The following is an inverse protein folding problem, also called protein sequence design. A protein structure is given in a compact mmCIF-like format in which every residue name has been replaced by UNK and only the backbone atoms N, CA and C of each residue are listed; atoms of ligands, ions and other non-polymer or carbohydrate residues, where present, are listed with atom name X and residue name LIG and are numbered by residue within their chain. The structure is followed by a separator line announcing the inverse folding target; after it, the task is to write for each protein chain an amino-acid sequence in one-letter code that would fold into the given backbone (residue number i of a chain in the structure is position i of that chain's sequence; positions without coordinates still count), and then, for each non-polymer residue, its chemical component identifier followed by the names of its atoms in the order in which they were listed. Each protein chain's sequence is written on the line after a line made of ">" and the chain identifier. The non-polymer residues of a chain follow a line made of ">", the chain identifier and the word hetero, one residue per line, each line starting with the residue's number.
data_IF_508487820076
#
_entry.id   IF_508487820076
#
_cell.length_a   1.000
_cell.length_b   1.000
_cell.length_c   1.000
_cell.angle_alpha   90.00
_cell.angle_beta   90.00
_cell.angle_gamma   90.00
#
_symmetry.space_group_name_H-M   'P 1'
#
loop_
_entity.id
_entity.type
_entity.pdbx_description
1 polymer ?
#
# COMPACT_ATOMS: atom_id res chain seq x y z
N UNK A 1 17.79 -29.53 4.63
CA UNK A 1 18.08 -27.90 4.93
C UNK A 1 17.27 -27.26 3.99
N UNK A 2 16.82 -28.19 2.47
CA UNK A 2 16.53 -27.45 1.70
C UNK A 2 14.30 -26.89 1.64
N UNK A 3 13.58 -27.28 2.70
CA UNK A 3 12.50 -27.89 2.96
C UNK A 3 12.85 -26.25 3.67
N UNK A 4 13.18 -26.00 4.60
CA UNK A 4 13.03 -24.46 5.21
C UNK A 4 13.50 -22.87 4.55
N UNK A 5 14.53 -23.55 3.36
CA UNK A 5 14.46 -22.71 2.44
C UNK A 5 13.19 -22.40 1.92
N UNK A 6 12.68 -22.87 1.32
CA UNK A 6 11.39 -22.90 0.20
C UNK A 6 10.27 -22.10 0.92
N UNK A 7 10.42 -22.30 2.39
CA UNK A 7 9.00 -22.04 3.23
C UNK A 7 9.32 -20.66 3.47
N UNK A 8 10.25 -19.93 3.80
CA UNK A 8 10.50 -18.55 4.18
C UNK A 8 10.43 -17.89 2.75
N UNK A 9 11.30 -17.86 1.55
CA UNK A 9 10.59 -17.89 -0.17
C UNK A 9 9.22 -17.10 -0.20
N UNK A 10 8.62 -18.65 0.02
CA UNK A 10 7.14 -18.65 -0.36
C UNK A 10 6.60 -17.60 0.48
N UNK A 11 6.83 -16.91 1.99
CA UNK A 11 6.51 -15.83 2.61
C UNK A 11 6.47 -14.21 2.13
N UNK A 12 7.62 -14.41 1.63
CA UNK A 12 7.95 -12.82 0.72
C UNK A 12 6.89 -13.18 -0.49
N UNK A 13 7.01 -14.08 -1.02
CA UNK A 13 5.80 -14.28 -1.94
C UNK A 13 4.27 -14.18 -1.78
N UNK A 14 3.59 -14.38 -0.66
CA UNK A 14 2.63 -14.54 -0.39
C UNK A 14 2.55 -12.77 0.65
N UNK A 15 3.77 -12.33 1.19
CA UNK A 15 3.65 -11.06 1.31
C UNK A 15 3.54 -10.16 0.51
N UNK A 16 4.13 -9.92 -0.95
CA UNK A 16 4.28 -8.86 -2.62
C UNK A 16 2.88 -9.19 -2.54
N UNK A 17 2.43 -10.72 -2.70
CA UNK A 17 0.90 -10.69 -3.33
C UNK A 17 0.14 -10.17 -2.61
N UNK A 18 -0.03 -10.45 -1.42
CA UNK A 18 -1.03 -9.75 -0.71
C UNK A 18 -1.15 -8.22 -0.09
N UNK A 19 -0.15 -7.74 -0.45
CA UNK A 19 0.24 -6.24 0.09
C UNK A 19 0.29 -5.94 -1.14
N UNK A 20 0.55 -6.25 -2.71
CA UNK A 20 -0.19 -5.20 -3.66
C UNK A 20 -1.46 -5.97 -4.03
N UNK A 21 -2.56 -6.85 -4.08
CA UNK A 21 -3.56 -7.09 -3.91
C UNK A 21 -4.65 -6.23 -3.42
N UNK A 22 -3.62 -5.60 -2.26
CA UNK A 22 -4.72 -4.48 -1.20
C UNK A 22 -4.09 -3.49 -2.44
N UNK A 23 -2.86 -3.08 -2.83
CA UNK A 23 -3.05 -1.94 -3.52
C UNK A 23 -3.76 -1.86 -4.94
N UNK A 24 -3.69 -2.85 -5.49
CA UNK A 24 -4.42 -2.94 -6.83
C UNK A 24 -6.11 -3.02 -6.54
N UNK A 25 -6.77 -3.04 -5.44
CA UNK A 25 -8.30 -2.96 -5.00
C UNK A 25 -8.81 -1.41 -4.72
N UNK A 26 -7.31 -0.87 -4.32
CA UNK A 26 -7.79 0.39 -3.66
C UNK A 26 -6.92 1.49 -4.79
N UNK A 27 -5.69 1.78 -5.44
CA UNK A 27 -5.14 3.34 -5.98
C UNK A 27 -5.65 3.23 -6.88
N UNK A 28 -6.23 2.27 -7.99
CA UNK A 28 -6.52 2.47 -9.16
C UNK A 28 -7.96 3.53 -9.02
N UNK A 29 -9.10 2.70 -7.93
CA UNK A 29 -10.51 3.64 -8.08
C UNK A 29 -10.32 4.32 -6.38
N UNK A 30 -9.34 5.27 -6.22
CA UNK A 30 -9.25 6.08 -4.90
C UNK A 30 -10.09 7.40 -5.42
N UNK A 31 -9.82 7.56 -6.75
CA UNK A 31 -10.25 8.96 -7.56
C UNK A 31 -11.83 8.88 -7.84
N UNK A 32 -11.92 7.55 -8.72
CA UNK A 32 -13.31 7.33 -8.55
C UNK A 32 -14.67 6.97 -7.35
N UNK A 33 -13.86 6.86 -6.50
CA UNK A 33 -14.36 6.58 -5.31
C UNK A 33 -15.03 8.03 -4.43
N UNK A 34 -13.71 8.55 -4.51
CA UNK A 34 -13.83 10.37 -3.88
C UNK A 34 -14.65 10.96 -4.85
N UNK A 35 -15.10 10.98 -5.85
CA UNK A 35 -16.06 11.41 -7.39
C UNK A 35 -17.43 10.94 -6.63
N UNK A 36 -17.56 9.79 -6.14
CA UNK A 36 -18.78 8.87 -5.85
C UNK A 36 -19.80 9.60 -4.94
N UNK A 37 -18.75 9.94 -4.02
CA UNK A 37 -18.88 10.34 -2.50
C UNK A 37 -19.27 11.91 -2.71
N UNK A 38 -19.09 12.43 -3.96
CA UNK A 38 -19.93 13.88 -4.19
C UNK A 38 -18.83 15.11 -4.05
N UNK A 39 -17.59 14.66 -4.50
CA UNK A 39 -16.22 15.47 -4.27
C UNK A 39 -16.29 16.31 -6.09
N UNK A 40 -16.25 17.22 -5.75
CA UNK A 40 -16.02 18.13 -7.68
C UNK A 40 -14.30 18.26 -7.65
N UNK A 41 -14.34 18.34 -8.69
CA UNK A 41 -12.89 18.09 -9.64
C UNK A 41 -11.80 18.79 -9.19
N UNK A 42 -12.25 20.31 -8.78
CA UNK A 42 -11.36 21.05 -7.59
C UNK A 42 -10.89 20.43 -6.57
N UNK A 43 -11.82 19.85 -5.74
CA UNK A 43 -11.69 18.92 -4.50
C UNK A 43 -10.40 17.82 -4.72
N UNK A 44 -11.11 17.08 -5.44
CA UNK A 44 -10.26 15.96 -6.05
C UNK A 44 -8.99 16.42 -6.45
N UNK A 45 -8.36 17.31 -7.61
CA UNK A 45 -7.45 17.75 -7.67
C UNK A 45 -6.30 17.60 -6.34
N UNK A 46 -6.91 18.32 -5.20
CA UNK A 46 -6.03 18.92 -4.42
C UNK A 46 -6.44 18.27 -3.73
N UNK A 47 -7.18 16.96 -3.43
CA UNK A 47 -6.55 15.37 -2.56
C UNK A 47 -5.83 14.80 -2.93
N UNK A 48 -5.86 14.73 -4.42
CA UNK A 48 -4.66 13.33 -5.15
C UNK A 48 -3.65 14.28 -5.18
N UNK A 49 -3.37 15.48 -5.31
CA UNK A 49 -2.37 16.48 -5.49
C UNK A 49 -1.38 16.46 -3.87
N UNK A 50 -1.79 16.30 -2.57
CA UNK A 50 -1.58 16.26 -1.60
C UNK A 50 -0.67 15.23 -1.55
N UNK A 51 -0.94 14.00 -2.33
CA UNK A 51 -0.45 12.48 -1.96
C UNK A 51 1.19 12.79 -2.25
N UNK A 52 1.68 13.02 -3.27
CA UNK A 52 3.18 12.85 -3.76
C UNK A 52 3.86 13.90 -3.04
N UNK A 53 3.26 15.45 -2.61
CA UNK A 53 3.73 16.23 -1.58
C UNK A 53 4.15 15.17 0.06
N UNK A 54 3.04 14.96 0.31
CA UNK A 54 3.10 14.32 1.83
C UNK A 54 4.38 13.05 1.61
N UNK A 55 4.02 12.16 0.74
CA UNK A 55 5.50 11.22 0.63
C UNK A 55 7.03 11.47 0.70
N UNK A 56 7.17 12.89 0.11
CA UNK A 56 8.24 13.42 -0.33
C UNK A 56 8.97 14.09 1.32
N UNK A 57 8.17 14.05 1.97
CA UNK A 57 8.67 14.24 3.40
C UNK A 57 8.92 13.21 4.47
N UNK A 58 7.29 12.35 4.24
CA UNK A 58 7.00 11.81 5.30
C UNK A 58 8.04 9.80 5.15
N UNK A 59 7.98 9.51 3.46
CA UNK A 59 9.24 8.27 3.19
C UNK A 59 10.51 8.67 3.99
N UNK A 60 11.43 9.41 3.72
CA UNK A 60 12.79 9.74 4.24
C UNK A 60 12.28 9.60 5.41
N UNK A 61 11.36 10.68 6.48
CA UNK A 61 11.15 9.90 7.91
C UNK A 61 11.33 8.79 8.50
N UNK A 62 10.24 8.11 7.51
CA UNK A 62 10.39 6.55 8.41
C UNK A 62 10.91 5.82 8.14
N UNK A 63 12.29 6.09 6.68
CA UNK A 63 13.25 5.51 6.52
C UNK A 63 14.54 5.45 7.55
N UNK A 64 14.39 6.92 8.39
CA UNK A 64 15.65 7.34 9.08
C UNK A 64 15.09 6.30 10.47
N UNK A 65 13.76 6.77 10.71
CA UNK A 65 13.28 6.02 11.92
C UNK A 65 13.59 4.41 11.75
N UNK A 66 13.30 3.90 10.89
CA UNK A 66 13.15 2.14 10.45
C UNK A 66 14.94 1.53 10.81
N UNK A 67 15.87 2.72 10.52
CA UNK A 67 17.16 2.47 9.95
C UNK A 67 17.89 2.87 11.83
N UNK A 68 17.46 3.98 12.44
CA UNK A 68 17.87 4.49 13.87
C UNK A 68 17.57 3.18 14.85
N UNK A 69 16.13 3.07 14.98
CA UNK A 69 15.75 2.03 15.49
C UNK A 69 16.18 0.43 15.35
N UNK A 70 17.19 0.04 14.34
CA UNK A 70 17.03 -0.94 13.77
C UNK A 70 16.04 -1.99 13.50
N UNK A 71 14.49 -0.93 13.20
CA UNK A 71 13.65 -2.13 13.51
C UNK A 71 12.45 -1.81 12.03
N UNK A 72 13.21 -2.14 10.94
CA UNK A 72 12.25 -2.33 9.75
C UNK A 72 11.09 -2.79 9.76
N UNK A 73 11.09 -4.18 9.83
CA UNK A 73 9.68 -5.27 10.43
C UNK A 73 8.56 -4.65 10.97
N UNK A 74 8.97 -3.79 12.96
CA UNK A 74 8.26 -3.39 13.02
C UNK A 74 7.62 -2.16 12.52
N UNK A 75 8.69 -1.28 12.42
CA UNK A 75 7.89 -0.08 11.39
C UNK A 75 7.23 -0.38 9.82
N UNK A 76 7.14 -1.55 9.21
CA UNK A 76 6.51 -1.95 8.36
C UNK A 76 5.01 -2.21 8.75
N UNK A 77 5.15 -3.10 9.85
CA UNK A 77 3.87 -3.29 10.51
C UNK A 77 3.35 -2.64 10.75
N UNK A 78 3.72 -1.33 11.37
CA UNK A 78 2.83 -0.56 11.88
C UNK A 78 2.48 0.53 11.21
N UNK A 79 3.35 1.07 9.88
CA UNK A 79 2.46 1.77 8.49
C UNK A 79 1.64 1.19 7.79
N UNK A 80 1.31 -0.81 7.57
CA UNK A 80 0.96 -1.26 7.17
C UNK A 80 -0.65 -1.48 8.22
N UNK A 81 -1.00 -1.15 9.27
CA UNK A 81 -1.80 -1.43 10.17
C UNK A 81 -2.46 -0.10 9.67
N UNK A 82 -1.71 1.32 10.15
CA UNK A 82 -1.93 2.78 10.02
C UNK A 82 -2.90 3.11 8.62
N UNK A 83 -2.17 2.20 7.48
CA UNK A 83 -2.62 2.41 6.38
C UNK A 83 -3.88 1.60 6.37
N UNK A 84 -4.03 0.62 6.79
CA UNK A 84 -5.59 -0.24 6.70
C UNK A 84 -6.67 0.75 7.47
N UNK A 85 -6.20 1.13 8.91
CA UNK A 85 -7.08 1.70 9.77
C UNK A 85 -7.35 3.21 9.09
N UNK A 86 -6.50 3.80 8.13
CA UNK A 86 -6.62 5.06 7.54
C UNK A 86 -7.91 4.89 6.53
N UNK A 87 -7.65 3.80 5.52
CA UNK A 87 -8.44 3.20 4.61
C UNK A 87 -10.03 2.85 5.18
N UNK A 88 -9.95 2.25 6.26
CA UNK A 88 -11.12 1.86 6.49
C UNK A 88 -12.02 3.29 7.06
N UNK A 89 -11.22 3.92 7.84
CA UNK A 89 -11.85 5.34 8.20
C UNK A 89 -12.55 6.56 6.82
N UNK A 90 -11.86 5.84 5.80
CA UNK A 90 -12.81 6.45 4.67
C UNK A 90 -14.47 6.06 4.46
N UNK A 91 -14.47 4.76 4.96
CA UNK A 91 -16.23 4.64 4.59
C UNK A 91 -16.67 6.07 5.18
N UNK A 92 -16.42 6.64 6.66
CA UNK A 92 -17.21 7.19 7.58
C UNK A 92 -17.22 8.46 7.54
N UNK A 93 -16.37 8.77 6.74
CA UNK A 93 -15.98 10.86 5.88
C UNK A 93 -17.21 10.91 4.96
N UNK A 94 -17.94 12.04 5.19
CA UNK A 94 -18.43 13.05 4.33
C UNK A 94 -17.79 14.28 3.48
N UNK A 95 -17.31 14.99 5.13
CA UNK A 95 -16.66 16.49 4.86
C UNK A 95 -15.53 16.26 3.67
N UNK A 96 -15.15 17.47 3.31
CA UNK A 96 -14.24 18.13 2.15
C UNK A 96 -12.62 17.84 3.23
N UNK A 97 -12.87 18.65 4.44
CA UNK A 97 -11.86 18.64 5.20
C UNK A 97 -11.59 17.43 6.62
N UNK A 98 -12.26 16.83 6.42
CA UNK A 98 -12.00 15.50 7.00
C UNK A 98 -11.58 14.33 6.14
N UNK A 99 -11.82 14.75 4.54
CA UNK A 99 -11.21 13.92 3.41
C UNK A 99 -9.78 13.97 3.45
N UNK A 100 -9.54 15.69 3.65
CA UNK A 100 -7.98 16.00 3.27
C UNK A 100 -7.24 15.29 4.67
N UNK A 101 -7.24 15.72 5.76
CA UNK A 101 -7.00 14.96 6.75
C UNK A 101 -6.29 13.66 6.69
N UNK A 102 -7.39 12.77 6.28
CA UNK A 102 -7.42 11.33 6.14
C UNK A 102 -6.16 10.99 4.99
N UNK A 103 -6.53 11.67 3.95
CA UNK A 103 -5.71 11.96 2.91
C UNK A 103 -4.22 12.00 3.38
N UNK A 104 -4.01 12.78 4.15
CA UNK A 104 -2.67 13.11 4.26
C UNK A 104 -2.38 11.77 5.56
N UNK A 105 -2.99 11.45 6.23
CA UNK A 105 -2.70 10.23 7.25
C UNK A 105 -2.62 8.89 6.86
N UNK A 106 -3.23 8.71 5.55
CA UNK A 106 -3.27 7.68 5.10
C UNK A 106 -1.63 7.32 3.66
N UNK A 107 -1.26 8.77 3.26
CA UNK A 107 -0.19 8.88 2.21
C UNK A 107 1.49 8.96 3.85
N UNK A 108 0.72 9.78 4.52
CA UNK A 108 1.86 9.09 5.59
C UNK A 108 2.19 7.63 5.84
N UNK A 109 1.43 7.38 5.94
CA UNK A 109 1.20 5.60 6.57
C UNK A 109 1.76 4.60 5.18
N UNK A 110 1.52 5.41 3.89
CA UNK A 110 1.23 4.23 2.68
C UNK A 110 2.41 4.12 2.41
N UNK A 111 3.64 5.62 2.59
CA UNK A 111 4.80 6.23 1.74
C UNK A 111 5.99 5.44 2.32
N UNK A 112 5.81 4.56 3.17
CA UNK A 112 7.50 3.93 3.26
C UNK A 112 7.15 2.49 2.87
N UNK A 113 5.86 1.88 3.01
CA UNK A 113 5.35 0.59 3.20
C UNK A 113 6.12 -0.05 1.80
N UNK A 114 6.67 0.13 0.28
CA UNK A 114 7.02 -0.46 -0.81
C UNK A 114 9.14 -0.20 -0.32
N UNK A 115 9.34 0.80 0.13
CA UNK A 115 10.88 1.26 0.01
C UNK A 115 11.29 0.19 1.49
N UNK A 116 10.33 -0.42 2.48
CA UNK A 116 10.29 -0.95 3.66
C UNK A 116 10.94 -2.79 3.19
N UNK A 117 9.20 -2.83 2.48
CA UNK A 117 9.67 -3.89 2.13
C UNK A 117 11.02 -4.48 0.69
N UNK A 118 10.89 -4.01 0.19
CA UNK A 118 12.35 -3.94 -0.54
C UNK A 118 13.27 -3.77 0.03
N UNK A 119 13.53 -3.19 0.95
CA UNK A 119 14.84 -3.27 1.85
C UNK A 119 14.75 -4.39 2.80
N UNK A 120 13.70 -4.71 3.33
CA UNK A 120 13.81 -5.87 4.35
C UNK A 120 14.24 -7.37 3.35
N UNK A 121 13.43 -7.12 2.32
CA UNK A 121 13.79 -8.57 1.18
C UNK A 121 15.09 -8.41 0.47
N UNK A 122 15.57 -7.62 0.17
CA UNK A 122 17.05 -7.36 -0.66
C UNK A 122 18.11 -7.43 0.65
N UNK A 123 18.09 -7.24 1.96
CA UNK A 123 18.67 -7.92 3.18
C UNK A 123 18.63 -9.40 3.00
N UNK A 124 17.51 -9.96 3.26
CA UNK A 124 17.35 -11.36 2.80
C UNK A 124 17.82 -11.94 2.38
N UNK A 125 18.02 -11.63 0.82
CA UNK A 125 18.18 -11.71 -0.19
C UNK A 125 20.23 -11.85 -0.01
N UNK A 126 20.29 -10.78 -0.09
CA UNK A 126 22.20 -10.33 0.37
C UNK A 126 22.95 -11.57 1.06
N UNK A 127 22.01 -11.48 2.63
CA UNK A 127 22.80 -12.92 3.39
C UNK A 127 22.44 -14.09 3.01
N UNK A 128 21.99 -14.46 1.86
CA UNK A 128 21.86 -15.83 1.17
C UNK A 128 22.29 -15.80 -0.43
N UNK A 129 23.15 -14.71 -0.93
CA UNK A 129 23.61 -14.49 -2.29
C UNK A 129 22.69 -14.68 -3.08
N UNK A 130 21.64 -14.41 -2.56
CA UNK A 130 20.48 -14.43 -3.66
C UNK A 130 19.57 -13.25 -4.24
N UNK A 131 20.18 -12.40 -4.86
CA UNK A 131 19.66 -11.23 -4.85
C UNK A 131 18.82 -10.86 -5.79
N UNK A 132 19.73 -11.95 -7.13
CA UNK A 132 18.71 -12.27 -8.43
C UNK A 132 17.65 -12.54 -8.20
N UNK A 133 17.06 -13.14 -7.47
CA UNK A 133 15.91 -13.74 -6.90
C UNK A 133 14.91 -12.65 -6.58
N UNK A 134 15.08 -11.26 -6.35
CA UNK A 134 14.18 -10.57 -6.07
C UNK A 134 13.52 -10.19 -7.02
N UNK A 135 13.38 -9.86 -8.55
CA UNK A 135 12.55 -10.14 -9.11
C UNK A 135 11.57 -11.34 -9.31
N UNK A 136 11.58 -12.47 -8.88
CA UNK A 136 11.03 -13.69 -9.12
C UNK A 136 10.14 -13.17 -8.15
N UNK A 137 10.69 -13.04 -6.43
CA UNK A 137 9.47 -12.39 -5.31
C UNK A 137 8.32 -11.57 -5.36
N UNK A 138 8.86 -10.49 -6.45
CA UNK A 138 8.19 -8.82 -6.73
C UNK A 138 7.28 -9.36 -7.79
N UNK A 139 7.28 -10.36 -8.78
CA UNK A 139 6.29 -10.46 -9.79
C UNK A 139 5.32 -10.79 -9.40
N UNK A 140 5.04 -11.83 -8.00
CA UNK A 140 3.92 -12.28 -7.51
C UNK A 140 2.92 -11.30 -7.24
N UNK A 141 3.75 -10.12 -6.84
CA UNK A 141 2.98 -8.85 -6.12
C UNK A 141 2.22 -8.06 -7.85
N UNK A 142 3.34 -7.79 -8.38
CA UNK A 142 2.80 -7.38 -9.98
C UNK A 142 1.41 -7.94 -10.64
N UNK A 143 1.93 -9.43 -10.47
CA UNK A 143 0.65 -10.26 -11.15
C UNK A 143 -0.68 -10.13 -9.69
N UNK A 144 -0.63 -10.48 -8.88
CA UNK A 144 -1.74 -10.31 -7.98
C UNK A 144 -2.38 -8.31 -7.92
N UNK A 145 -1.50 -7.49 -8.30
CA UNK A 145 -1.95 -6.17 -8.95
C UNK A 145 -3.20 -5.88 -9.71
N UNK A 146 -2.36 -6.76 -10.91
CA UNK A 146 -3.22 -6.61 -12.28
C UNK A 146 -4.64 -7.67 -12.26
N UNK A 147 -4.24 -8.46 -11.57
CA UNK A 147 -5.96 -9.46 -11.17
C UNK A 147 -6.82 -8.43 -9.94
N UNK A 148 -6.25 -7.92 -8.75
CA UNK A 148 -7.10 -7.35 -8.26
C UNK A 148 -7.78 -6.02 -9.07
N UNK A 149 -6.84 -5.13 -9.52
CA UNK A 149 -7.47 -4.23 -10.33
C UNK A 149 -8.20 -4.68 -11.56
N UNK A 150 -7.98 -5.31 -11.89
CA UNK A 150 -9.05 -5.88 -13.05
C UNK A 150 -10.52 -6.73 -12.50
N UNK A 151 -10.13 -7.54 -11.74
CA UNK A 151 -11.38 -7.77 -11.01
C UNK A 151 -12.33 -6.56 -10.22
N UNK A 152 -11.37 -6.10 -9.50
CA UNK A 152 -12.45 -4.83 -9.12
C UNK A 152 -13.10 -3.62 -10.20
N UNK A 153 -12.41 -3.62 -11.23
CA UNK A 153 -13.29 -3.03 -12.22
C UNK A 153 -13.88 -3.43 -13.11
N UNK A 154 -14.33 -4.64 -13.12
CA UNK A 154 -15.61 -5.33 -13.55
C UNK A 154 -16.02 -5.79 -12.77
N UNK A 155 -16.05 -5.71 -11.35
CA UNK A 155 -17.28 -6.70 -10.53
C UNK A 155 -17.67 -5.10 -9.47
N UNK A 156 -17.06 -4.19 -9.58
CA UNK A 156 -17.81 -2.78 -8.78
C UNK A 156 -17.67 -1.47 -9.42
N UNK A 157 -17.38 -1.51 -10.96
CA UNK A 157 -18.12 -0.14 -11.44
C UNK A 157 -19.31 0.56 -11.50
N UNK A 158 -20.15 -0.27 -11.04
CA UNK A 158 -21.70 0.41 -11.54
C UNK A 158 -21.92 0.27 -9.84
N UNK A 159 -22.02 -0.39 -8.72
CA UNK A 159 -22.79 -0.30 -7.71
C UNK A 159 -21.70 -0.62 -6.39
N UNK A 160 -20.82 -1.23 -6.24
CA UNK A 160 -19.48 -1.58 -5.04
C UNK A 160 -18.97 -0.84 -4.77
N UNK A 161 -18.25 0.42 -5.43
CA UNK A 161 -16.90 1.05 -5.40
C UNK A 161 -17.16 2.23 -4.28
N UNK A 162 -18.57 1.93 -3.34
CA UNK A 162 -18.49 2.93 -1.74
C UNK A 162 -17.54 2.12 -1.02
N UNK A 163 -18.06 0.53 -1.40
CA UNK A 163 -17.13 -0.49 -0.20
C UNK A 163 -15.95 -0.83 -0.84
N UNK A 164 -14.57 -0.09 -1.91
CA UNK A 164 -13.67 -0.88 -1.95
C UNK A 164 -12.69 -0.40 -0.45
N UNK A 165 -12.87 1.01 0.36
CA UNK A 165 -11.97 0.96 1.41
C UNK A 165 -12.00 -0.24 2.58
N UNK A 166 -13.35 -1.16 2.51
CA UNK A 166 -13.30 -2.22 3.36
C UNK A 166 -12.55 -3.90 2.58
N UNK A 167 -12.45 -3.77 1.48
CA UNK A 167 -11.71 -4.61 0.68
C UNK A 167 -10.00 -4.72 1.09
N UNK A 168 -9.80 -3.03 1.34
CA UNK A 168 -8.09 -2.84 0.94
C UNK A 168 -7.72 -3.26 2.41
#
# INVERSE_FOLDING_TARGET
>A
MAQVKITRLSRFRLFFFLMLLAYGVFMPYQGLYLIRRGLGGAELAVLLGIMPLVKIIAQPLWGMIADIYRARQSVLSLTLIGMGVSAFLFLFVQKFWAWFILIILFSIFESPSMPLATAITIDYLENRQQVERFGELRMWGSLSFVIASVVMGYLFLDRLIVYIPLVF
#
